data_IF_386130290004
#
_entry.id   IF_386130290004
#
_cell.length_a   1.000
_cell.length_b   1.000
_cell.length_c   1.000
_cell.angle_alpha   90.00
_cell.angle_beta   90.00
_cell.angle_gamma   90.00
#
_symmetry.space_group_name_H-M   'P 1'
#
loop_
_entity.id
_entity.type
_entity.pdbx_description
1 polymer ?
#
# COMPACT_ATOMS: atom_id res chain seq x y z
N UNK A 1 -42.91 6.52 24.14
CA UNK A 1 -42.72 5.12 23.43
C UNK A 1 -41.97 5.91 21.96
N UNK A 2 -43.14 6.56 21.29
CA UNK A 2 -42.33 6.96 19.56
C UNK A 2 -41.07 7.64 20.00
N UNK A 3 -40.08 7.95 20.93
CA UNK A 3 -38.91 8.94 21.13
C UNK A 3 -37.65 7.77 21.25
N UNK A 4 -38.07 6.66 21.86
CA UNK A 4 -37.01 5.12 22.29
C UNK A 4 -37.27 4.59 21.15
N UNK A 5 -38.42 4.60 20.50
CA UNK A 5 -37.88 3.81 19.07
C UNK A 5 -37.34 4.29 17.91
N UNK A 6 -37.55 5.95 17.95
CA UNK A 6 -36.50 6.76 17.25
C UNK A 6 -34.81 6.29 17.19
N UNK A 7 -34.68 6.14 18.53
CA UNK A 7 -33.62 5.69 18.80
C UNK A 7 -32.89 4.64 18.66
N UNK A 8 -33.60 3.70 18.90
CA UNK A 8 -33.18 2.29 18.40
C UNK A 8 -33.22 2.46 17.09
N UNK A 9 -33.97 2.64 16.13
CA UNK A 9 -33.39 2.34 14.63
C UNK A 9 -31.98 2.98 14.19
N UNK A 10 -32.08 4.19 14.83
CA UNK A 10 -30.99 5.29 14.59
C UNK A 10 -29.44 4.06 15.12
N UNK A 11 -29.87 3.97 16.34
CA UNK A 11 -28.47 2.83 16.66
C UNK A 11 -28.13 1.45 15.41
N UNK A 12 -29.23 1.08 14.97
CA UNK A 12 -29.18 -0.12 14.29
C UNK A 12 -28.62 0.44 12.87
N UNK A 13 -28.94 1.75 12.12
CA UNK A 13 -28.54 2.20 11.07
C UNK A 13 -26.90 2.04 10.94
N UNK A 14 -26.79 2.93 12.51
CA UNK A 14 -25.43 3.27 12.75
C UNK A 14 -24.43 2.18 12.81
N UNK A 15 -24.92 1.20 13.31
CA UNK A 15 -24.18 -0.20 13.83
C UNK A 15 -24.28 -0.99 11.78
N UNK A 16 -25.32 -1.18 11.64
CA UNK A 16 -24.85 -1.35 9.70
C UNK A 16 -23.95 -0.69 9.41
N UNK A 17 -23.91 0.70 9.24
CA UNK A 17 -22.77 1.55 8.57
C UNK A 17 -21.90 1.17 8.83
N UNK A 18 -21.49 1.04 10.54
CA UNK A 18 -19.45 0.45 10.83
C UNK A 18 -19.45 -0.57 10.57
N UNK A 19 -20.58 -1.89 10.58
CA UNK A 19 -20.03 -3.14 9.81
C UNK A 19 -19.49 -2.81 8.94
N UNK A 20 -20.19 -1.84 7.99
CA UNK A 20 -20.23 -2.08 6.37
C UNK A 20 -18.56 -1.29 6.00
N UNK A 21 -18.34 -0.40 6.69
CA UNK A 21 -16.92 0.34 6.95
C UNK A 21 -15.93 -0.40 6.94
N UNK A 22 -16.23 -1.26 8.06
CA UNK A 22 -15.08 -2.41 8.51
C UNK A 22 -14.78 -3.26 7.40
N UNK A 23 -16.23 -3.65 7.21
CA UNK A 23 -15.36 -4.85 5.47
C UNK A 23 -15.13 -4.22 4.54
N UNK A 24 -15.06 -2.89 3.81
CA UNK A 24 -14.81 -2.54 2.98
C UNK A 24 -12.99 -2.15 3.53
N UNK A 25 -12.68 -1.54 5.06
CA UNK A 25 -11.34 -1.61 5.10
C UNK A 25 -10.44 -2.09 5.16
N UNK A 26 -11.43 -3.72 5.90
CA UNK A 26 -10.34 -4.86 5.86
C UNK A 26 -10.76 -5.43 4.73
N UNK A 27 -9.94 -6.61 3.92
CA UNK A 27 -10.17 -7.36 3.20
C UNK A 27 -10.25 -8.57 3.41
N UNK A 28 -11.24 -9.42 3.33
CA UNK A 28 -11.55 -10.91 4.08
C UNK A 28 -10.65 -11.53 4.25
N UNK A 29 -9.13 -11.18 4.07
CA UNK A 29 -7.55 -12.18 4.16
C UNK A 29 -6.90 -12.06 5.39
N UNK A 30 -7.63 -11.57 6.66
CA UNK A 30 -7.20 -11.43 7.74
C UNK A 30 -8.06 -11.97 8.84
N UNK A 31 -7.45 -13.04 9.66
CA UNK A 31 -8.26 -13.43 10.94
C UNK A 31 -8.02 -12.91 12.14
N UNK A 32 -8.65 -12.59 12.88
CA UNK A 32 -8.46 -11.54 14.25
C UNK A 32 -8.34 -12.55 15.08
N UNK A 33 -7.29 -13.04 16.12
CA UNK A 33 -7.71 -13.64 17.06
C UNK A 33 -7.66 -12.92 18.71
N UNK A 34 -8.38 -13.10 19.48
CA UNK A 34 -8.88 -12.53 19.90
C UNK A 34 -8.38 -12.72 21.44
N UNK A 35 -7.70 -13.61 21.66
CA UNK A 35 -6.69 -14.26 22.59
C UNK A 35 -5.36 -13.45 22.69
N UNK A 36 -4.89 -13.72 21.45
CA UNK A 36 -3.52 -13.17 21.10
C UNK A 36 -3.39 -11.70 20.76
N UNK A 37 -4.68 -11.19 20.28
CA UNK A 37 -4.57 -9.45 20.05
C UNK A 37 -3.93 -9.33 18.81
N UNK A 38 -3.68 -10.05 17.67
CA UNK A 38 -2.82 -9.79 16.54
C UNK A 38 -4.28 -10.14 15.18
N UNK A 39 -3.79 -9.41 14.55
CA UNK A 39 -4.46 -10.04 13.17
C UNK A 39 -3.32 -10.98 12.67
N UNK A 40 -3.25 -12.00 12.30
CA UNK A 40 -3.09 -12.95 10.98
C UNK A 40 -3.37 -13.30 9.55
N UNK A 41 -2.27 -12.75 8.79
CA UNK A 41 -2.75 -13.46 7.65
C UNK A 41 -3.77 -14.69 7.34
N UNK A 42 -4.92 -14.57 6.84
CA UNK A 42 -5.52 -16.34 6.47
C UNK A 42 -4.56 -17.46 6.00
N UNK A 43 -3.69 -16.95 5.36
CA UNK A 43 -2.73 -17.81 5.24
C UNK A 43 -2.07 -18.47 5.89
N UNK A 44 -1.40 -17.51 6.94
CA UNK A 44 -0.64 -18.04 8.21
C UNK A 44 -1.43 -19.26 9.43
N UNK A 45 -2.43 -18.58 9.56
CA UNK A 45 -3.42 -19.23 10.31
C UNK A 45 -4.03 -20.60 9.38
N UNK A 46 -3.92 -20.64 8.39
CA UNK A 46 -4.42 -21.94 7.20
C UNK A 46 -3.71 -23.23 7.71
N UNK A 47 -2.39 -23.06 7.98
CA UNK A 47 -1.31 -23.81 7.77
C UNK A 47 -0.87 -24.43 8.73
N UNK A 48 -1.07 -23.55 10.12
CA UNK A 48 -0.81 -24.39 11.41
C UNK A 48 -2.59 -25.38 11.71
N UNK A 49 -3.74 -24.76 11.37
CA UNK A 49 -4.99 -25.12 11.88
C UNK A 49 -5.06 -26.66 10.82
N UNK A 50 -4.23 -26.34 9.82
CA UNK A 50 -4.67 -27.77 8.77
C UNK A 50 -3.86 -29.01 9.45
N UNK A 51 -2.73 -28.46 9.90
CA UNK A 51 -1.62 -29.72 10.35
C UNK A 51 -2.28 -30.15 11.96
N UNK A 52 -3.01 -29.42 12.81
CA UNK A 52 -3.59 -29.71 14.07
C UNK A 52 -4.64 -30.62 13.50
N UNK A 53 -5.31 -30.20 12.50
CA UNK A 53 -7.08 -31.46 12.19
C UNK A 53 -6.80 -32.79 11.60
N UNK A 54 -5.31 -33.21 11.04
CA UNK A 54 -5.03 -34.28 10.90
C UNK A 54 -5.73 -34.72 9.38
N UNK A 55 -6.95 -34.44 8.84
CA UNK A 55 -8.07 -35.05 7.68
C UNK A 55 -7.46 -34.95 6.81
N UNK A 56 -7.67 -35.42 5.98
CA UNK A 56 -7.43 -35.95 4.65
C UNK A 56 -7.94 -34.42 3.40
N UNK A 57 -8.25 -33.88 3.79
CA UNK A 57 -8.33 -32.70 3.44
C UNK A 57 -7.92 -31.62 3.34
N UNK A 58 -7.30 -31.80 4.44
CA UNK A 58 -6.11 -30.68 4.64
C UNK A 58 -4.67 -31.08 4.33
N UNK A 59 -4.22 -32.30 4.24
CA UNK A 59 -3.31 -33.15 3.40
C UNK A 59 -3.13 -32.58 1.82
N UNK A 60 -4.69 -33.18 1.19
CA UNK A 60 -5.11 -32.58 -0.43
C UNK A 60 -4.65 -31.00 -0.79
N UNK A 61 -5.49 -30.45 0.27
CA UNK A 61 -5.39 -28.92 0.22
C UNK A 61 -3.95 -28.26 0.31
N UNK A 62 -3.14 -28.88 0.68
CA UNK A 62 -1.66 -28.51 0.58
C UNK A 62 -1.30 -29.09 -0.45
N UNK A 63 -1.10 -30.41 -0.71
CA UNK A 63 -0.78 -31.14 -1.57
C UNK A 63 -1.45 -30.32 -3.26
N UNK A 64 -2.63 -29.58 -3.49
CA UNK A 64 -2.53 -29.20 -4.30
C UNK A 64 -1.81 -27.56 -4.30
N UNK A 65 -2.17 -26.82 -3.14
CA UNK A 65 -1.36 -25.87 -3.11
C UNK A 65 0.51 -25.67 -3.71
N UNK A 66 1.21 -26.72 -3.25
CA UNK A 66 2.30 -27.35 -3.70
C UNK A 66 2.54 -27.37 -5.09
N UNK A 67 1.60 -27.95 -5.71
CA UNK A 67 1.35 -28.83 -7.00
C UNK A 67 1.56 -27.08 -7.70
N UNK A 68 0.54 -26.44 -7.82
CA UNK A 68 0.35 -25.02 -8.17
C UNK A 68 1.08 -23.92 -8.35
N UNK A 69 2.13 -23.72 -6.94
CA UNK A 69 3.27 -23.25 -6.81
C UNK A 69 4.37 -23.22 -7.64
N UNK A 70 4.52 -24.53 -7.55
CA UNK A 70 6.03 -25.81 -7.99
C UNK A 70 5.58 -25.59 -9.81
N UNK A 71 4.21 -25.39 -10.28
CA UNK A 71 3.27 -25.83 -11.44
C UNK A 71 4.09 -26.79 -11.97
N UNK A 72 3.82 -28.20 -11.15
CA UNK A 72 4.26 -29.09 -11.11
C UNK A 72 3.13 -30.28 -11.30
N UNK A 73 2.88 -31.46 -12.49
CA UNK A 73 1.52 -32.03 -12.41
C UNK A 73 1.42 -33.34 -11.57
N UNK A 74 2.92 -33.46 -11.94
CA UNK A 74 3.20 -34.80 -10.81
C UNK A 74 3.03 -35.08 -9.37
N UNK A 75 3.21 -33.71 -9.02
CA UNK A 75 2.73 -33.37 -7.08
C UNK A 75 1.06 -33.39 -7.17
N UNK A 76 0.42 -33.53 -8.48
CA UNK A 76 -1.07 -33.27 -8.04
C UNK A 76 -1.87 -34.90 -7.91
N UNK A 77 -0.74 -36.09 -8.39
CA UNK A 77 -0.66 -37.56 -8.08
C UNK A 77 -0.65 -37.67 -6.32
N UNK A 78 -0.35 -36.84 -6.06
CA UNK A 78 -0.84 -36.61 -3.97
C UNK A 78 -2.02 -36.58 -3.69
N UNK A 79 -2.74 -36.01 -4.30
CA UNK A 79 -3.88 -35.86 -4.15
C UNK A 79 -4.84 -36.90 -4.23
N UNK A 80 -5.65 -37.48 -2.85
CA UNK A 80 -6.44 -38.29 -2.38
C UNK A 80 -7.70 -37.85 -3.36
N UNK A 81 -8.47 -36.65 -3.13
CA UNK A 81 -9.43 -36.64 -3.75
C UNK A 81 -9.57 -36.76 -5.65
N UNK A 82 -10.30 -37.39 -6.05
CA UNK A 82 -10.04 -37.64 -7.43
C UNK A 82 -10.81 -36.26 -8.30
N UNK A 83 -11.71 -35.15 -7.57
CA UNK A 83 -12.55 -34.41 -7.78
C UNK A 83 -10.97 -33.00 -7.94
N UNK A 84 -10.17 -33.06 -6.82
CA UNK A 84 -9.37 -31.82 -6.66
C UNK A 84 -8.30 -32.12 -7.47
N UNK A 85 -8.05 -33.34 -7.05
CA UNK A 85 -6.96 -33.59 -8.53
C UNK A 85 -7.23 -33.63 -9.78
N UNK A 86 -8.62 -33.93 -10.60
CA UNK A 86 -8.36 -33.17 -11.47
C UNK A 86 -8.42 -31.53 -12.00
N UNK A 87 -9.26 -31.12 -10.91
CA UNK A 87 -8.78 -29.49 -10.42
C UNK A 87 -7.62 -29.26 -10.77
N UNK A 88 -6.51 -29.83 -10.05
CA UNK A 88 -5.22 -29.39 -9.97
C UNK A 88 -4.47 -29.30 -11.37
N UNK A 89 -4.53 -30.79 -11.92
CA UNK A 89 -4.34 -30.84 -13.48
C UNK A 89 -4.79 -29.75 -14.13
N UNK A 90 -5.70 -29.49 -14.15
CA UNK A 90 -6.64 -28.32 -14.72
C UNK A 90 -6.08 -27.10 -15.34
N UNK A 91 -6.06 -26.64 -13.76
CA UNK A 91 -5.29 -25.19 -12.99
C UNK A 91 -4.16 -25.22 -13.28
N UNK A 92 -2.83 -26.57 -13.32
CA UNK A 92 -1.35 -26.49 -13.72
C UNK A 92 -1.35 -26.03 -15.17
N UNK A 93 -2.30 -26.87 -15.86
CA UNK A 93 -2.07 -26.80 -17.45
C UNK A 93 -2.46 -25.38 -17.76
N UNK A 94 -3.47 -24.75 -16.81
CA UNK A 94 -4.35 -23.14 -17.66
C UNK A 94 -3.05 -22.16 -16.62
N UNK A 95 -1.82 -22.49 -15.95
CA UNK A 95 -1.01 -21.38 -15.47
C UNK A 95 0.14 -21.71 -16.30
N UNK A 96 0.54 -23.04 -16.93
CA UNK A 96 1.40 -23.11 -18.12
C UNK A 96 1.09 -22.49 -19.39
N UNK A 97 0.12 -22.53 -19.79
CA UNK A 97 -0.83 -21.54 -20.89
C UNK A 97 -0.50 -20.06 -20.37
N UNK A 98 -0.91 -20.16 -19.21
CA UNK A 98 -0.84 -17.80 -18.73
C UNK A 98 0.52 -17.40 -19.10
N UNK A 99 1.87 -18.57 -18.77
CA UNK A 99 3.50 -18.07 -18.50
C UNK A 99 3.68 -18.26 -20.60
N UNK A 100 3.33 -19.29 -20.86
CA UNK A 100 4.20 -19.56 -22.25
C UNK A 100 3.28 -18.59 -23.37
N UNK A 101 1.66 -18.39 -23.03
CA UNK A 101 0.45 -17.73 -24.06
C UNK A 101 0.22 -18.75 -25.27
N UNK A 102 0.88 -20.08 -25.03
CA UNK A 102 0.53 -21.00 -25.91
C UNK A 102 -1.10 -21.43 -25.45
N UNK A 103 -1.96 -21.68 -27.25
CA UNK A 103 -3.19 -21.89 -27.09
C UNK A 103 -3.35 -23.77 -26.84
N UNK A 104 -2.06 -24.33 -27.74
CA UNK A 104 -2.13 -25.48 -27.92
C UNK A 104 -1.96 -26.25 -26.67
N UNK A 105 -1.45 -25.74 -25.59
CA UNK A 105 -1.53 -26.23 -24.24
C UNK A 105 -3.14 -25.95 -23.06
N UNK A 106 -3.62 -25.35 -23.71
CA UNK A 106 -4.98 -25.63 -23.43
C UNK A 106 -5.74 -26.22 -24.13
N UNK A 107 -5.27 -26.71 -25.34
CA UNK A 107 -6.09 -28.12 -26.32
C UNK A 107 -6.00 -29.11 -25.96
N UNK A 108 -4.70 -29.18 -25.28
CA UNK A 108 -4.74 -30.94 -24.10
C UNK A 108 -5.78 -30.74 -23.15
N UNK A 109 -6.45 -30.23 -22.81
CA UNK A 109 -7.59 -30.14 -21.76
C UNK A 109 -8.75 -31.05 -22.52
N UNK A 110 -9.49 -32.22 -21.38
CA UNK A 110 -10.62 -32.72 -22.33
C UNK A 110 -11.85 -32.06 -22.32
N UNK A 111 -12.25 -31.12 -21.36
CA UNK A 111 -13.50 -31.06 -21.09
C UNK A 111 -13.76 -29.38 -21.63
N UNK A 112 -14.86 -28.93 -22.78
CA UNK A 112 -15.02 -27.69 -23.26
C UNK A 112 -14.44 -26.85 -22.32
N UNK A 113 -15.97 -26.37 -21.27
CA UNK A 113 -15.58 -25.83 -20.44
C UNK A 113 -14.20 -25.31 -19.93
N UNK A 114 -13.22 -26.57 -19.33
CA UNK A 114 -12.00 -26.36 -19.33
C UNK A 114 -11.29 -25.74 -20.17
N UNK A 115 -11.13 -26.02 -21.45
CA UNK A 115 -10.64 -25.44 -22.33
C UNK A 115 -11.37 -23.74 -22.56
N UNK A 116 -12.05 -23.53 -22.67
CA UNK A 116 -12.92 -22.19 -22.23
C UNK A 116 -12.40 -21.39 -21.89
N UNK A 117 -11.98 -21.54 -20.08
CA UNK A 117 -11.45 -21.22 -19.15
C UNK A 117 -10.17 -20.96 -19.11
N UNK A 118 -9.25 -22.05 -20.10
CA UNK A 118 -7.96 -21.98 -20.02
C UNK A 118 -7.22 -20.65 -20.81
N UNK A 119 -8.24 -21.02 -22.53
CA UNK A 119 -8.35 -19.59 -22.91
C UNK A 119 -8.43 -18.25 -22.84
N UNK A 120 -9.64 -18.36 -21.97
CA UNK A 120 -9.64 -16.80 -21.27
C UNK A 120 -8.84 -16.37 -20.29
N UNK A 121 -8.28 -17.04 -19.17
CA UNK A 121 -7.33 -16.82 -18.72
C UNK A 121 -6.04 -16.31 -19.17
N UNK A 122 -5.63 -16.90 -20.53
CA UNK A 122 -4.32 -16.95 -21.43
C UNK A 122 -4.45 -15.96 -21.86
N UNK A 123 -5.71 -15.55 -22.25
CA UNK A 123 -5.84 -14.65 -23.55
C UNK A 123 -5.45 -13.01 -22.11
N UNK A 124 -6.39 -12.77 -21.47
CA UNK A 124 -5.84 -12.23 -20.07
C UNK A 124 -4.73 -12.12 -19.64
N UNK A 125 -3.98 -12.62 -19.11
CA UNK A 125 -2.72 -12.90 -19.31
C UNK A 125 -1.37 -12.61 -20.23
N UNK A 126 -1.91 -12.50 -21.74
CA UNK A 126 -1.00 -11.91 -22.51
C UNK A 126 -1.72 -10.49 -22.54
N UNK A 127 -2.72 -9.88 -22.61
CA UNK A 127 -3.37 -8.56 -22.50
C UNK A 127 -2.23 -7.72 -21.68
N UNK A 128 -2.41 -8.33 -20.29
CA UNK A 128 -1.76 -7.83 -19.38
C UNK A 128 -0.23 -7.59 -19.83
N UNK A 129 0.55 -8.84 -20.34
CA UNK A 129 2.28 -8.79 -20.31
C UNK A 129 2.22 -7.70 -21.45
N UNK A 130 1.37 -7.73 -22.25
CA UNK A 130 1.50 -6.58 -23.56
C UNK A 130 0.54 -5.58 -23.53
N UNK A 131 -0.01 -4.96 -22.35
CA UNK A 131 -0.82 -3.75 -22.21
C UNK A 131 -1.71 -3.76 -23.66
N UNK A 132 -1.83 -4.59 -23.87
CA UNK A 132 -3.25 -4.92 -25.37
C UNK A 132 -4.05 -4.95 -24.70
N UNK A 133 -5.26 -3.93 -25.05
CA UNK A 133 -7.02 -4.02 -24.65
C UNK A 133 -7.69 -4.91 -25.82
N UNK A 134 -7.08 -4.97 -27.03
CA UNK A 134 -7.25 -5.60 -28.15
C UNK A 134 -7.27 -7.03 -28.38
N UNK A 135 -6.46 -7.70 -27.04
CA UNK A 135 -6.66 -9.04 -26.78
C UNK A 135 -8.21 -9.46 -25.97
N UNK A 136 -8.24 -8.55 -25.28
CA UNK A 136 -9.39 -8.82 -23.79
C UNK A 136 -10.83 -9.18 -24.78
N UNK A 137 -10.73 -8.17 -26.37
CA UNK A 137 -11.65 -8.73 -27.25
C UNK A 137 -11.89 -10.21 -27.67
N UNK A 138 -10.78 -10.59 -27.40
CA UNK A 138 -10.69 -12.29 -27.70
C UNK A 138 -11.55 -13.56 -26.73
N UNK A 139 -11.69 -12.53 -25.09
CA UNK A 139 -12.09 -13.35 -24.06
C UNK A 139 -14.07 -13.38 -24.45
N UNK A 140 -14.17 -14.40 -24.93
CA UNK A 140 -15.39 -14.86 -25.42
C UNK A 140 -16.81 -15.79 -24.22
N UNK A 141 -17.95 -14.77 -23.96
CA UNK A 141 -18.70 -15.83 -23.10
C UNK A 141 -18.43 -15.04 -21.92
N UNK A 142 -18.11 -14.37 -21.35
CA UNK A 142 -18.03 -13.72 -20.25
C UNK A 142 -17.90 -11.81 -19.63
N UNK A 143 -18.85 -11.52 -20.44
CA UNK A 143 -18.96 -10.10 -20.15
C UNK A 143 -17.80 -9.52 -19.27
N UNK A 144 -18.20 -9.75 -17.59
CA UNK A 144 -17.56 -9.82 -16.31
C UNK A 144 -15.88 -9.79 -16.54
N UNK A 145 -15.64 -10.80 -17.04
CA UNK A 145 -14.06 -11.18 -17.07
C UNK A 145 -13.32 -9.86 -18.68
N UNK A 146 -14.43 -10.11 -19.33
CA UNK A 146 -14.07 -8.98 -20.72
C UNK A 146 -13.41 -7.93 -20.02
N UNK A 147 -14.59 -7.32 -19.39
CA UNK A 147 -14.59 -5.67 -18.49
C UNK A 147 -13.47 -5.92 -17.11
N UNK A 148 -13.13 -6.99 -16.30
CA UNK A 148 -11.78 -7.11 -15.60
C UNK A 148 -10.45 -6.77 -16.81
N UNK A 149 -10.56 -7.49 -17.73
CA UNK A 149 -9.01 -7.51 -18.65
C UNK A 149 -8.86 -6.33 -19.03
N UNK A 150 -9.99 -5.66 -19.42
CA UNK A 150 -9.89 -4.23 -19.93
C UNK A 150 -9.23 -3.26 -18.45
N UNK A 151 -10.21 -3.47 -17.22
CA UNK A 151 -9.57 -2.88 -16.11
C UNK A 151 -8.43 -2.85 -15.61
N UNK A 152 -7.90 -4.68 -15.27
CA UNK A 152 -6.35 -5.04 -15.08
C UNK A 152 -5.53 -4.15 -16.64
N UNK A 153 -5.90 -4.07 -17.37
CA UNK A 153 -4.95 -3.47 -18.22
C UNK A 153 -4.45 -2.41 -18.33
N UNK A 154 -5.99 -1.30 -18.10
CA UNK A 154 -5.89 0.32 -17.71
C UNK A 154 -4.73 0.51 -16.86
N UNK A 155 -5.36 -0.14 -15.49
CA UNK A 155 -4.33 -0.47 -14.26
C UNK A 155 -2.81 -0.59 -14.50
N UNK A 156 -2.59 -1.40 -15.11
CA UNK A 156 -0.78 -2.11 -16.01
C UNK A 156 -0.56 -0.51 -16.47
N UNK A 157 -1.04 -0.46 -17.51
CA UNK A 157 -0.70 1.12 -17.90
C UNK A 157 -0.73 2.63 -17.02
N UNK A 158 -1.71 2.93 -16.48
CA UNK A 158 -1.66 3.96 -15.72
C UNK A 158 -0.57 3.65 -14.60
N UNK A 159 -0.07 2.37 -13.81
CA UNK A 159 0.88 2.35 -12.88
C UNK A 159 2.64 2.62 -13.84
N UNK A 160 2.45 1.92 -15.00
CA UNK A 160 3.86 2.49 -15.93
C UNK A 160 3.64 3.98 -16.17
N UNK A 161 2.60 4.57 -16.59
CA UNK A 161 2.67 6.20 -16.46
C UNK A 161 2.79 6.38 -15.50
N UNK A 162 2.55 6.33 -13.87
CA UNK A 162 3.10 7.19 -12.87
C UNK A 162 4.55 7.04 -12.53
N UNK A 163 5.10 5.34 -12.93
CA UNK A 163 6.80 5.38 -12.56
C UNK A 163 7.44 5.73 -13.97
N UNK A 164 6.97 6.99 -14.93
CA UNK A 164 7.63 7.43 -15.85
C UNK A 164 7.45 9.15 -15.33
N UNK A 165 8.49 9.20 -15.37
CA UNK A 165 8.85 10.75 -15.54
C UNK A 165 8.42 11.57 -15.91
N UNK A 166 8.06 11.02 -17.40
CA UNK A 166 8.21 11.76 -18.62
C UNK A 166 6.44 11.44 -19.57
N UNK A 167 5.39 11.04 -19.32
CA UNK A 167 3.99 11.10 -19.03
C UNK A 167 3.93 12.24 -19.68
N UNK A 168 2.89 12.58 -21.28
CA UNK A 168 2.23 13.44 -21.87
C UNK A 168 0.58 13.27 -21.29
N UNK A 169 -0.75 13.93 -21.63
CA UNK A 169 -1.93 13.65 -20.99
C UNK A 169 -2.18 13.00 -22.54
N UNK A 170 -1.57 12.89 -23.52
CA UNK A 170 -2.46 12.26 -24.84
C UNK A 170 -2.03 10.59 -24.67
N UNK A 171 -1.30 10.51 -23.31
CA UNK A 171 -1.14 8.88 -22.89
C UNK A 171 -2.31 8.69 -22.01
N UNK A 172 -2.97 9.17 -21.81
CA UNK A 172 -3.98 8.87 -20.32
C UNK A 172 -5.12 8.80 -21.59
N UNK A 173 -5.10 9.14 -23.06
CA UNK A 173 -6.58 9.24 -23.37
C UNK A 173 -6.44 7.24 -24.13
N UNK A 174 -5.61 6.77 -23.98
CA UNK A 174 -5.93 5.08 -24.32
C UNK A 174 -6.75 4.51 -22.90
N UNK A 175 -6.36 5.24 -22.09
CA UNK A 175 -7.26 4.25 -20.55
C UNK A 175 -9.09 4.70 -20.61
N UNK A 176 -9.71 3.55 -19.88
CA UNK A 176 -10.85 4.08 -19.75
C UNK A 176 -11.39 5.25 -18.81
N UNK A 177 -12.45 5.50 -18.67
CA UNK A 177 -12.85 6.73 -18.15
C UNK A 177 -12.14 6.69 -16.50
N UNK A 178 -12.08 6.22 -15.82
CA UNK A 178 -12.00 5.85 -14.36
C UNK A 178 -10.62 5.60 -14.60
N UNK A 179 -9.72 5.67 -14.82
CA UNK A 179 -8.24 5.70 -15.02
C UNK A 179 -7.90 6.95 -15.97
N UNK A 180 -8.70 7.75 -16.59
CA UNK A 180 -8.36 8.64 -17.53
C UNK A 180 -8.03 9.98 -16.86
N UNK A 181 -9.27 10.17 -15.39
CA UNK A 181 -9.16 10.80 -14.63
C UNK A 181 -8.01 11.20 -13.65
N UNK A 182 -7.45 9.93 -13.27
CA UNK A 182 -6.62 9.89 -12.53
C UNK A 182 -5.35 10.05 -12.77
N UNK A 183 -4.91 9.15 -13.98
CA UNK A 183 -3.89 9.47 -15.04
C UNK A 183 -3.53 11.15 -15.19
N UNK A 184 -4.79 12.03 -15.41
CA UNK A 184 -4.95 13.40 -15.97
C UNK A 184 -4.29 14.47 -14.51
N UNK A 185 -4.85 13.91 -13.69
CA UNK A 185 -4.83 14.39 -12.16
C UNK A 185 -3.34 14.13 -11.56
N UNK A 186 -2.81 12.87 -12.03
CA UNK A 186 -1.43 12.95 -11.65
C UNK A 186 -0.31 13.62 -12.38
N UNK A 187 -0.54 13.56 -13.88
CA UNK A 187 0.58 14.41 -14.51
C UNK A 187 0.20 15.97 -14.58
N UNK A 188 -1.28 16.45 -14.33
CA UNK A 188 -1.42 18.23 -13.87
C UNK A 188 -0.07 17.89 -11.93
N UNK A 189 -0.79 17.14 -11.43
CA UNK A 189 0.00 16.99 -10.05
C UNK A 189 1.34 17.32 -10.35
N UNK A 190 1.89 16.29 -11.21
CA UNK A 190 3.93 16.37 -11.42
C UNK A 190 3.90 17.53 -12.31
N UNK A 191 3.32 17.46 -13.43
CA UNK A 191 3.53 19.27 -13.84
C UNK A 191 3.95 20.38 -12.63
N UNK A 192 2.84 20.46 -12.17
CA UNK A 192 2.79 21.78 -11.03
C UNK A 192 3.92 21.40 -10.33
N UNK A 193 4.19 20.31 -9.77
CA UNK A 193 6.05 19.90 -9.08
C UNK A 193 7.05 20.69 -9.64
N UNK A 194 6.95 19.97 -10.99
CA UNK A 194 8.24 20.19 -11.82
C UNK A 194 7.97 21.67 -12.09
N UNK A 195 7.29 22.22 -12.29
CA UNK A 195 7.27 23.67 -12.66
C UNK A 195 7.48 24.67 -11.30
N UNK A 196 7.37 24.12 -10.49
CA UNK A 196 7.71 24.66 -8.95
C UNK A 196 9.30 23.99 -8.42
N UNK A 197 9.69 23.16 -8.69
CA UNK A 197 11.03 22.80 -8.99
C UNK A 197 12.51 23.48 -9.32
N UNK A 198 11.47 22.95 -11.27
CA UNK A 198 12.35 24.06 -11.79
C UNK A 198 12.40 25.96 -11.75
N UNK A 199 11.22 26.60 -11.27
CA UNK A 199 11.63 27.68 -10.91
C UNK A 199 12.38 27.56 -9.36
N UNK A 200 12.32 26.63 -8.31
CA UNK A 200 13.27 26.55 -7.09
C UNK A 200 14.53 26.53 -7.72
N UNK A 201 14.81 25.85 -8.41
CA UNK A 201 16.24 25.66 -8.60
C UNK A 201 16.72 26.65 -9.35
N UNK A 202 15.96 27.54 -10.03
CA UNK A 202 16.23 28.55 -10.68
C UNK A 202 15.99 29.68 -8.92
N UNK A 203 16.14 29.98 -8.60
CA UNK A 203 15.63 30.71 -6.65
C UNK A 203 17.10 31.62 -6.71
N UNK A 204 18.29 30.57 -7.57
CA UNK A 204 19.82 31.73 -7.22
C UNK A 204 19.62 32.78 -7.99
N UNK A 205 18.07 33.20 -8.97
CA UNK A 205 18.21 34.32 -9.53
C UNK A 205 16.62 35.20 -8.75
N UNK A 206 16.77 36.28 -8.33
CA UNK A 206 16.25 36.99 -7.62
C UNK A 206 14.75 37.63 -8.31
N UNK A 207 14.34 37.28 -9.19
CA UNK A 207 12.91 37.73 -10.00
C UNK A 207 11.92 37.05 -9.52
N UNK A 208 11.45 37.30 -8.08
CA UNK A 208 9.71 37.52 -7.99
C UNK A 208 9.08 38.90 -8.60
N UNK A 209 10.57 39.51 -9.61
CA UNK A 209 10.01 40.78 -9.78
C UNK A 209 8.40 40.65 -11.24
N UNK A 210 8.45 39.26 -11.68
CA UNK A 210 7.51 39.54 -13.14
C UNK A 210 6.35 39.34 -12.78
N UNK A 211 5.63 39.54 -11.45
CA UNK A 211 4.63 39.98 -11.08
C UNK A 211 3.81 41.23 -10.93
N UNK A 212 3.00 41.49 -12.00
CA UNK A 212 2.25 43.14 -11.41
C UNK A 212 1.66 43.54 -10.27
N UNK A 213 1.02 41.93 -9.76
CA UNK A 213 0.01 41.81 -8.62
C UNK A 213 0.92 42.16 -7.18
N UNK A 214 0.72 42.89 -6.73
CA UNK A 214 1.40 42.54 -5.10
C UNK A 214 1.25 41.68 -3.93
N UNK A 215 -0.07 40.70 -4.45
CA UNK A 215 -0.56 39.80 -3.63
C UNK A 215 0.62 38.34 -4.09
N UNK A 216 0.80 38.06 -5.08
CA UNK A 216 1.37 37.24 -6.49
C UNK A 216 3.04 37.41 -5.95
N UNK A 217 3.63 38.39 -5.96
CA UNK A 217 4.79 38.99 -5.74
C UNK A 217 5.14 38.77 -4.00
N UNK A 218 4.32 39.03 -2.93
CA UNK A 218 4.26 38.31 -1.92
C UNK A 218 4.11 37.03 -1.79
N UNK A 219 3.20 36.28 -2.42
CA UNK A 219 3.04 34.78 -2.29
C UNK A 219 4.54 34.15 -2.59
N UNK A 220 5.00 34.90 -3.67
CA UNK A 220 6.42 34.51 -4.30
C UNK A 220 7.50 34.28 -3.35
N UNK A 221 7.39 35.49 -2.55
CA UNK A 221 8.49 35.73 -1.32
C UNK A 221 8.61 34.59 -0.39
N UNK A 222 7.05 34.53 0.24
CA UNK A 222 7.19 33.50 1.36
C UNK A 222 7.08 32.00 0.84
N UNK A 223 6.74 31.57 -0.31
CA UNK A 223 7.29 30.36 -0.90
C UNK A 223 8.68 30.39 -0.59
N UNK A 224 9.83 31.43 -1.55
CA UNK A 224 11.49 31.03 -1.70
C UNK A 224 11.60 30.93 -0.01
N UNK A 225 11.20 31.81 0.83
CA UNK A 225 11.16 31.96 2.24
C UNK A 225 11.18 29.86 2.67
N UNK A 226 9.67 29.79 2.65
CA UNK A 226 10.07 28.23 2.81
C UNK A 226 10.57 27.64 2.48
N UNK A 227 11.04 27.70 0.95
CA UNK A 227 11.69 26.39 0.22
C UNK A 227 13.36 26.38 0.87
N UNK A 228 13.90 27.49 0.90
CA UNK A 228 14.62 27.74 1.72
C UNK A 228 15.17 27.26 3.25
N UNK A 229 14.04 27.34 4.13
CA UNK A 229 13.91 26.68 5.45
C UNK A 229 14.05 25.58 5.06
N UNK A 230 13.32 24.62 4.05
CA UNK A 230 13.28 23.53 4.37
C UNK A 230 14.69 22.97 3.75
N UNK A 231 15.05 23.56 2.67
CA UNK A 231 16.51 23.16 2.64
C UNK A 231 17.49 23.39 3.67
N UNK A 232 17.33 24.55 3.98
CA UNK A 232 18.78 24.82 5.28
C UNK A 232 17.97 24.15 6.66
N UNK A 233 17.19 23.58 7.04
CA UNK A 233 16.65 23.31 8.12
C UNK A 233 16.33 23.71 9.25
N UNK A 234 16.13 25.38 9.00
CA UNK A 234 16.32 26.85 9.52
C UNK A 234 14.80 27.00 9.80
N UNK A 235 13.97 26.58 11.23
CA UNK A 235 12.81 27.25 11.36
C UNK A 235 12.54 28.75 11.51
N UNK A 236 13.95 29.55 12.16
CA UNK A 236 13.86 30.59 11.72
C UNK A 236 13.99 31.63 10.69
N UNK A 237 14.26 30.73 9.52
CA UNK A 237 13.97 31.58 8.08
C UNK A 237 12.54 31.37 7.73
N UNK A 238 11.38 30.02 8.71
CA UNK A 238 9.61 30.65 8.78
C UNK A 238 9.17 31.63 8.73
N UNK A 239 9.73 32.86 10.04
CA UNK A 239 9.18 33.60 10.45
C UNK A 239 9.50 34.82 9.60
N UNK A 240 10.08 34.83 8.62
CA UNK A 240 10.02 35.95 7.70
C UNK A 240 8.83 36.03 6.68
N UNK A 241 7.86 34.58 6.43
CA UNK A 241 7.00 34.33 5.67
C UNK A 241 5.64 35.62 6.46
N UNK A 242 5.06 36.07 5.40
CA UNK A 242 3.80 36.91 5.60
C UNK A 242 2.86 36.30 5.29
N UNK A 243 2.26 35.69 4.38
CA UNK A 243 1.51 34.63 4.46
C UNK A 243 1.08 33.41 5.88
N UNK A 244 0.27 34.10 6.62
CA UNK A 244 -0.04 32.93 7.89
C UNK A 244 0.10 31.96 7.51
N UNK A 245 -0.79 30.64 6.75
CA UNK A 245 -0.93 29.93 6.84
C UNK A 245 0.09 29.06 5.62
N UNK A 246 0.97 29.95 5.12
CA UNK A 246 2.12 29.15 4.63
C UNK A 246 3.69 29.04 5.66
N UNK A 247 3.66 29.98 6.60
CA UNK A 247 4.24 29.93 7.85
C UNK A 247 3.92 29.35 8.47
N UNK A 248 3.00 28.51 8.90
CA UNK A 248 2.32 27.43 9.97
C UNK A 248 2.76 26.47 9.40
N UNK A 249 2.34 26.31 7.94
CA UNK A 249 2.56 25.22 7.18
C UNK A 249 4.49 24.30 7.19
N UNK A 250 5.17 25.54 7.13
CA UNK A 250 6.58 26.01 6.81
C UNK A 250 7.38 25.45 8.63
N UNK A 251 6.62 26.09 9.73
CA UNK A 251 6.81 25.74 10.94
C UNK A 251 6.73 24.27 10.96
N UNK A 252 5.71 23.90 10.71
CA UNK A 252 5.58 22.49 10.98
C UNK A 252 6.31 21.40 10.24
N UNK A 253 6.35 21.84 8.66
CA UNK A 253 7.38 20.92 8.05
C UNK A 253 8.81 20.85 8.54
N UNK A 254 9.50 21.90 8.76
CA UNK A 254 10.95 22.15 9.39
C UNK A 254 10.93 21.52 10.79
N UNK A 255 9.99 21.67 11.37
CA UNK A 255 9.84 21.11 12.74
C UNK A 255 9.98 19.64 12.52
N UNK A 256 9.35 18.79 11.74
CA UNK A 256 9.06 17.74 11.68
C UNK A 256 10.67 17.07 11.07
N UNK A 257 10.91 17.43 9.86
CA UNK A 257 12.45 17.30 9.17
C UNK A 257 13.41 16.90 10.55
N UNK A 258 13.38 18.55 11.32
CA UNK A 258 14.31 18.15 12.46
C UNK A 258 14.14 17.30 13.61
N UNK A 259 13.20 17.27 13.80
CA UNK A 259 12.46 15.94 15.22
C UNK A 259 12.76 14.51 14.43
N UNK A 260 12.25 14.36 13.29
CA UNK A 260 13.14 13.24 12.15
C UNK A 260 14.63 12.84 12.31
N UNK A 261 15.26 13.75 12.02
CA UNK A 261 16.97 13.79 12.49
C UNK A 261 17.35 13.71 13.37
N UNK A 262 16.94 14.32 14.68
CA UNK A 262 17.39 14.01 15.83
C UNK A 262 16.76 12.29 16.32
N UNK A 263 15.20 12.48 16.06
CA UNK A 263 15.22 10.67 16.39
C UNK A 263 15.83 9.70 15.70
N UNK A 264 16.22 9.73 14.71
CA UNK A 264 16.95 8.69 13.25
C UNK A 264 18.58 8.62 14.47
N UNK A 265 18.97 9.65 14.81
CA UNK A 265 20.52 10.23 15.43
C UNK A 265 20.43 9.33 16.90
N UNK A 266 19.31 9.91 17.55
CA UNK A 266 18.63 9.16 19.23
C UNK A 266 19.62 7.59 19.26
N UNK A 267 18.77 7.03 18.13
CA UNK A 267 18.40 5.42 17.87
C UNK A 267 19.65 5.08 17.40
N UNK A 268 20.26 6.03 16.78
CA UNK A 268 21.42 5.20 16.24
C UNK A 268 23.07 5.43 17.31
N UNK A 269 22.99 6.30 17.56
CA UNK A 269 23.90 6.51 18.74
C UNK A 269 23.25 6.09 20.36
N UNK A 270 21.98 5.40 20.62
CA UNK A 270 21.44 4.89 21.69
C UNK A 270 21.80 6.08 22.91
N UNK A 271 21.32 7.66 22.39
CA UNK A 271 21.43 8.53 23.65
C UNK A 271 20.08 9.64 23.55
N UNK A 272 19.65 9.15 24.89
CA UNK A 272 18.33 10.05 25.38
C UNK A 272 18.78 11.86 25.22
N UNK A 273 20.13 11.84 25.38
CA UNK A 273 20.07 13.81 25.34
C UNK A 273 19.88 14.02 23.59
N UNK A 274 19.57 13.21 22.93
CA UNK A 274 19.28 13.96 21.82
C UNK A 274 17.88 14.25 21.37
N UNK A 275 16.70 12.97 22.26
CA UNK A 275 15.51 12.49 21.71
C UNK A 275 14.96 14.52 22.51
N UNK A 276 15.56 14.96 23.43
CA UNK A 276 15.52 16.08 23.95
C UNK A 276 15.68 16.99 23.06
N UNK A 277 15.74 16.96 22.34
CA UNK A 277 16.12 18.07 21.24
C UNK A 277 14.46 18.18 20.26
N UNK A 278 14.14 17.04 20.33
CA UNK A 278 12.78 17.04 19.56
C UNK A 278 11.88 18.09 19.85
N UNK A 279 11.36 19.04 19.03
CA UNK A 279 9.82 19.66 19.68
C UNK A 279 8.87 18.80 19.61
N UNK A 280 8.18 18.01 18.58
CA UNK A 280 7.00 17.44 18.86
C UNK A 280 6.79 16.46 19.99
N UNK A 281 6.10 16.58 20.95
CA UNK A 281 5.84 16.19 22.38
C UNK A 281 6.12 14.21 22.33
N UNK A 282 4.84 14.17 21.07
CA UNK A 282 4.82 12.86 20.98
C UNK A 282 5.99 11.59 20.32
N UNK A 283 6.58 12.34 19.51
CA UNK A 283 7.71 11.73 18.69
C UNK A 283 8.79 11.57 19.82
N UNK A 284 9.11 12.93 20.67
CA UNK A 284 10.01 12.84 21.65
C UNK A 284 9.82 11.94 22.86
N UNK A 285 8.47 11.70 23.18
CA UNK A 285 8.53 9.71 24.17
C UNK A 285 8.70 9.21 23.42
N UNK A 286 8.38 8.92 22.33
CA UNK A 286 8.68 7.53 21.33
C UNK A 286 10.12 7.57 21.12
N UNK A 287 10.45 8.48 20.58
CA UNK A 287 12.15 8.11 20.53
C UNK A 287 13.15 7.95 21.99
N UNK A 288 12.24 8.32 23.04
CA UNK A 288 13.04 7.81 24.38
C UNK A 288 12.71 6.71 24.54
N UNK A 289 11.57 6.14 24.48
CA UNK A 289 10.85 4.68 24.56
C UNK A 289 11.49 3.94 23.73
N UNK A 290 11.72 3.65 22.48
CA UNK A 290 12.38 3.15 21.97
C UNK A 290 14.12 2.87 21.77
N UNK A 291 14.61 4.05 22.46
CA UNK A 291 16.13 4.17 22.77
C UNK A 291 16.33 3.12 23.88
N UNK A 292 15.25 3.64 24.94
CA UNK A 292 15.37 2.96 26.17
C UNK A 292 15.62 1.42 26.10
N UNK A 293 14.42 0.96 25.14
CA UNK A 293 14.36 -0.62 24.88
C UNK A 293 15.57 -0.85 24.17
N UNK A 294 16.08 -0.44 22.93
CA UNK A 294 17.46 -0.46 22.15
C UNK A 294 18.77 -0.86 23.66
N UNK A 295 18.96 0.06 24.23
CA UNK A 295 19.71 -0.07 25.50
C UNK A 295 19.61 -1.23 26.53
N UNK A 296 18.04 -1.87 26.60
CA UNK A 296 17.71 -2.66 27.58
C UNK A 296 18.02 -4.23 26.83
N UNK A 297 17.85 -4.04 25.77
CA UNK A 297 18.17 -5.43 24.89
C UNK A 297 19.67 -5.10 24.43
N UNK A 298 20.16 -4.25 24.53
CA UNK A 298 21.71 -4.35 24.29
C UNK A 298 22.53 -4.48 25.65
N UNK A 299 22.35 -4.11 26.21
CA UNK A 299 22.53 -4.68 27.97
C UNK A 299 22.29 -5.62 28.50
N UNK A 300 21.35 -6.11 28.00
CA UNK A 300 20.09 -7.11 28.94
C UNK A 300 19.83 -6.51 30.73
N UNK A 301 19.59 -5.56 30.39
CA UNK A 301 19.05 -5.22 31.62
C UNK A 301 17.75 -4.44 31.92
N UNK A 302 16.90 -5.00 32.30
CA UNK A 302 15.63 -4.92 31.93
C UNK A 302 15.22 -3.31 33.33
N UNK A 303 16.08 -2.78 33.91
CA UNK A 303 16.00 -1.62 34.57
C UNK A 303 15.29 -0.35 33.79
N UNK A 304 16.13 -0.18 32.53
CA UNK A 304 15.57 0.62 31.26
C UNK A 304 14.18 0.51 30.96
N UNK A 305 13.60 -0.47 31.13
CA UNK A 305 11.82 -0.62 31.00
C UNK A 305 11.07 -0.07 32.04
N UNK A 306 11.45 0.01 33.04
CA UNK A 306 10.84 0.71 33.93
C UNK A 306 10.44 2.69 33.67
N UNK A 307 11.41 2.79 32.64
CA UNK A 307 11.46 4.04 32.27
C UNK A 307 10.57 4.03 31.07
N UNK A 308 9.99 3.62 30.33
CA UNK A 308 9.38 4.01 29.28
C UNK A 308 7.81 3.86 29.55
N UNK A 309 7.32 5.02 28.74
CA UNK A 309 6.16 5.21 29.16
C UNK A 309 5.03 4.59 28.24
N UNK A 310 5.22 3.92 26.91
CA UNK A 310 4.77 3.16 25.94
C UNK A 310 4.05 1.90 26.65
N UNK A 311 2.98 1.17 27.18
CA UNK A 311 2.86 0.22 27.79
C UNK A 311 3.06 -0.82 27.27
N UNK A 312 2.70 -1.19 25.98
CA UNK A 312 3.10 -1.89 25.35
C UNK A 312 4.59 -2.64 24.64
N UNK A 313 5.12 -1.35 24.38
CA UNK A 313 6.70 -1.20 24.59
C UNK A 313 7.83 -1.60 26.00
N UNK A 314 7.30 -1.32 26.58
CA UNK A 314 7.67 -1.53 28.29
C UNK A 314 7.51 -3.38 28.62
N UNK A 315 6.05 -3.59 28.03
CA UNK A 315 5.80 -4.93 28.48
C UNK A 315 6.64 -6.17 27.52
N UNK A 316 7.28 -5.92 26.35
CA UNK A 316 8.35 -5.94 25.10
C UNK A 316 9.43 -6.07 26.30
N UNK A 317 9.99 -4.88 26.63
CA UNK A 317 11.11 -4.42 27.26
C UNK A 317 11.35 -5.52 28.51
N UNK A 318 10.13 -5.78 29.48
CA UNK A 318 10.36 -6.72 30.68
C UNK A 318 10.31 -8.50 30.21
N UNK A 319 9.73 -8.86 28.89
CA UNK A 319 10.52 -10.02 28.23
C UNK A 319 11.47 -10.54 27.75
N UNK A 320 12.74 -9.50 27.84
CA UNK A 320 14.24 -9.99 27.63
C UNK A 320 15.16 -10.62 28.48
N UNK A 321 15.11 -11.68 28.36
CA UNK A 321 16.15 -12.33 29.21
C UNK A 321 17.65 -12.33 29.06
#
# INVERSE_FOLDING_TARGET
MRTFFTLLVLALIGGIIYLYMISQRYPWDFVYDFESNKFYSFDVVKEDLIDTLGDQSGKDARAYHEAISKKDEDLCANIKSKSLKKTCRVDITIQKAKDDGSEEICETLTGQDDKKRCNNERLHSIALRTSNKVICDQIVDNMDKHLRCIEDVDSNILNAILESDTADERVCDTLGDSFFRECITHIKKNKTAKNYTSTIDSIDKDDCTVSSDPKEKQKCQDNKLFEKAKKTSDVTTCTGIQDEEIKQKCIQQVSYTNDMVFFKSAKENKKLNICNKIVDTNMKVQCRDLVLLDMAQSAKNTAFCSSIQDETLKQECNSIR
#
